data_IF_448993012994
#
_entry.id   IF_448993012994
#
_cell.length_a   1.000
_cell.length_b   1.000
_cell.length_c   1.000
_cell.angle_alpha   90.00
_cell.angle_beta   90.00
_cell.angle_gamma   90.00
#
_symmetry.space_group_name_H-M   'P 1'
#
loop_
_entity.id
_entity.type
_entity.pdbx_description
1 polymer ?
#
# COMPACT_ATOMS: atom_id res chain seq x y z
N UNK A 1 -1.09 -29.05 -10.81
CA UNK A 1 0.53 -28.51 -11.27
C UNK A 1 0.88 -28.38 -9.95
N UNK A 2 -0.01 -26.78 -9.55
CA UNK A 2 0.45 -25.66 -8.67
C UNK A 2 0.56 -26.74 -6.99
N UNK A 3 -0.58 -27.72 -6.61
CA UNK A 3 -0.83 -28.79 -4.85
C UNK A 3 0.86 -29.11 -5.31
N UNK A 4 0.83 -29.99 -6.47
CA UNK A 4 2.19 -30.61 -6.42
C UNK A 4 3.65 -29.50 -6.28
N UNK A 5 3.86 -28.44 -6.64
CA UNK A 5 4.61 -27.84 -6.82
C UNK A 5 5.05 -27.07 -5.46
N UNK A 6 3.95 -26.79 -4.48
CA UNK A 6 3.89 -26.52 -3.50
C UNK A 6 3.62 -27.24 -2.29
N UNK A 7 3.62 -28.26 -2.50
CA UNK A 7 3.80 -29.25 -1.54
C UNK A 7 1.82 -28.99 -0.79
N UNK A 8 1.37 -29.02 -1.32
CA UNK A 8 -0.27 -28.38 -0.82
C UNK A 8 -1.37 -29.20 -1.30
N UNK A 9 -2.37 -29.23 -0.25
CA UNK A 9 -3.99 -30.11 -1.09
C UNK A 9 -4.82 -29.09 -1.85
N UNK A 10 -4.90 -30.13 -3.09
CA UNK A 10 -5.90 -29.42 -4.11
C UNK A 10 -6.87 -27.99 -3.43
N UNK A 11 -7.42 -28.26 -2.14
CA UNK A 11 -8.19 -27.54 -1.68
C UNK A 11 -7.48 -26.51 -1.05
N UNK A 12 -6.57 -25.80 -0.52
CA UNK A 12 -5.60 -25.07 -0.61
C UNK A 12 -5.52 -24.03 -1.41
N UNK A 13 -4.84 -24.99 -2.26
CA UNK A 13 -4.53 -24.50 -3.82
C UNK A 13 -5.80 -23.43 -4.60
N UNK A 14 -6.88 -24.08 -4.21
CA UNK A 14 -8.53 -23.25 -4.92
C UNK A 14 -8.13 -22.10 -3.22
N UNK A 15 -8.78 -22.46 -2.37
CA UNK A 15 -8.89 -21.10 -1.83
C UNK A 15 -8.09 -20.34 -2.25
N UNK A 16 -6.61 -20.17 -2.13
CA UNK A 16 -5.70 -19.51 -2.60
C UNK A 16 -5.98 -18.45 -3.35
N UNK A 17 -5.96 -19.32 -4.77
CA UNK A 17 -6.40 -18.53 -6.00
C UNK A 17 -7.46 -18.05 -5.71
N UNK A 18 -8.77 -18.43 -5.16
CA UNK A 18 -9.71 -17.33 -4.71
C UNK A 18 -9.59 -16.22 -4.14
N UNK A 19 -8.48 -16.28 -3.17
CA UNK A 19 -8.31 -15.10 -2.22
C UNK A 19 -7.58 -14.02 -3.33
N UNK A 20 -6.69 -15.06 -3.93
CA UNK A 20 -5.90 -14.03 -5.18
C UNK A 20 -6.65 -13.73 -6.33
N UNK A 21 -7.82 -14.06 -6.48
CA UNK A 21 -8.43 -13.44 -7.64
C UNK A 21 -9.58 -12.37 -6.91
N UNK A 22 -10.35 -12.26 -5.27
CA UNK A 22 -10.77 -11.31 -5.07
C UNK A 22 -10.27 -10.00 -4.70
N UNK A 23 -8.90 -10.30 -4.56
CA UNK A 23 -7.73 -9.36 -4.46
C UNK A 23 -7.55 -8.34 -5.70
N UNK A 24 -8.52 -9.39 -6.91
CA UNK A 24 -7.77 -8.72 -8.33
C UNK A 24 -6.54 -9.04 -8.56
N UNK A 25 -5.60 -9.96 -7.98
CA UNK A 25 -3.98 -10.33 -8.77
C UNK A 25 -4.37 -11.55 -9.62
N UNK A 26 -5.22 -12.02 -9.40
CA UNK A 26 -5.80 -13.16 -10.55
C UNK A 26 -7.22 -12.78 -11.60
N UNK A 27 -7.00 -13.18 -12.59
CA UNK A 27 -8.46 -13.13 -13.57
C UNK A 27 -8.86 -14.51 -13.32
N UNK A 28 -9.87 -14.84 -13.42
CA UNK A 28 -10.60 -16.39 -13.64
C UNK A 28 -11.32 -16.01 -15.10
N UNK A 29 -10.70 -16.41 -16.18
CA UNK A 29 -11.67 -16.58 -17.31
C UNK A 29 -12.84 -17.72 -17.24
N UNK A 30 -13.82 -17.81 -18.13
CA UNK A 30 -15.08 -17.89 -18.34
C UNK A 30 -14.68 -19.60 -18.79
N UNK A 31 -13.70 -19.78 -19.02
CA UNK A 31 -13.34 -21.11 -19.34
C UNK A 31 -12.28 -22.21 -18.26
N UNK A 32 -12.15 -21.11 -17.26
CA UNK A 32 -11.41 -21.58 -15.86
C UNK A 32 -10.22 -21.61 -15.87
N UNK A 33 -9.46 -20.70 -17.07
CA UNK A 33 -7.84 -20.50 -17.11
C UNK A 33 -7.46 -18.87 -16.12
N UNK A 34 -6.95 -19.85 -15.61
CA UNK A 34 -6.77 -18.40 -14.33
C UNK A 34 -5.05 -17.83 -15.00
N UNK A 35 -5.06 -16.27 -14.52
CA UNK A 35 -4.21 -15.69 -15.09
C UNK A 35 -3.72 -14.42 -14.27
N UNK A 36 -2.18 -14.27 -13.91
CA UNK A 36 -1.83 -13.30 -13.11
C UNK A 36 -2.11 -12.00 -13.89
N UNK A 37 -2.89 -11.04 -13.40
CA UNK A 37 -2.37 -9.37 -13.86
C UNK A 37 -1.69 -9.10 -14.23
N UNK A 38 -1.30 -8.38 -15.36
CA UNK A 38 -0.50 -7.77 -15.46
C UNK A 38 -0.61 -6.20 -15.50
N UNK A 39 -0.67 -5.32 -14.56
CA UNK A 39 -0.86 -3.93 -14.66
C UNK A 39 0.08 -3.03 -15.73
N UNK A 40 -1.08 -2.38 -16.75
CA UNK A 40 -0.44 -1.22 -17.40
C UNK A 40 -0.02 0.00 -16.59
N UNK A 41 0.39 0.87 -16.89
CA UNK A 41 0.62 2.18 -16.36
C UNK A 41 -0.79 3.23 -16.06
N UNK A 42 -1.56 2.92 -17.12
CA UNK A 42 -3.06 3.39 -16.91
C UNK A 42 -3.49 3.00 -15.47
N UNK A 43 -3.70 1.51 -15.43
CA UNK A 43 -4.18 0.70 -14.10
C UNK A 43 -3.94 1.49 -12.32
N UNK A 44 -2.51 1.34 -13.04
CA UNK A 44 -1.29 2.18 -11.98
C UNK A 44 -1.82 2.88 -11.64
N UNK A 45 -1.79 4.50 -12.44
CA UNK A 45 -2.43 5.98 -12.19
C UNK A 45 -4.01 5.81 -12.06
N UNK A 46 -5.10 4.99 -12.13
CA UNK A 46 -6.30 4.74 -11.71
C UNK A 46 -6.06 4.03 -10.40
N UNK A 47 -5.09 3.28 -9.41
CA UNK A 47 -5.43 3.14 -8.56
C UNK A 47 -4.88 4.19 -7.06
N UNK A 48 -4.01 4.68 -7.91
CA UNK A 48 -3.15 5.86 -7.19
C UNK A 48 -4.33 6.86 -6.80
N UNK A 49 -4.78 7.50 -7.96
CA UNK A 49 -5.84 8.22 -8.01
C UNK A 49 -6.83 7.93 -6.92
N UNK A 50 -7.52 6.97 -7.13
CA UNK A 50 -8.59 6.30 -6.54
C UNK A 50 -7.77 6.29 -4.81
N UNK A 51 -6.77 5.64 -4.39
CA UNK A 51 -6.08 5.49 -3.10
C UNK A 51 -5.90 6.72 -2.57
N UNK A 52 -5.63 7.96 -3.23
CA UNK A 52 -5.60 9.38 -3.17
C UNK A 52 -6.71 10.06 -3.10
N UNK A 53 -7.69 9.56 -3.51
CA UNK A 53 -9.40 10.39 -3.29
C UNK A 53 -9.93 9.83 -1.81
N UNK A 54 -9.59 8.15 -1.97
CA UNK A 54 -10.26 7.80 -0.18
C UNK A 54 -9.49 7.98 1.10
N UNK A 55 -7.81 8.35 0.74
CA UNK A 55 -6.95 8.73 1.67
C UNK A 55 -7.18 9.83 2.23
N UNK A 56 -7.39 10.90 1.09
CA UNK A 56 -7.90 12.42 1.71
C UNK A 56 -9.51 12.81 2.09
N UNK A 57 -9.97 11.48 1.82
CA UNK A 57 -11.61 11.30 2.47
C UNK A 57 -11.68 11.28 4.05
N UNK A 58 -10.35 10.13 4.10
CA UNK A 58 -10.25 9.97 5.74
C UNK A 58 -9.31 10.44 6.35
N UNK A 59 -8.53 11.58 5.71
CA UNK A 59 -7.96 12.31 6.06
C UNK A 59 -9.18 13.71 6.87
N UNK A 60 -9.68 14.17 5.65
CA UNK A 60 -10.89 15.22 6.45
C UNK A 60 -11.86 14.64 7.14
N UNK A 61 -12.45 13.17 7.17
CA UNK A 61 -13.27 12.94 8.32
C UNK A 61 -12.51 12.80 9.98
N UNK A 62 -10.90 12.10 9.82
CA UNK A 62 -10.34 12.28 10.71
C UNK A 62 -9.85 13.30 11.26
N UNK A 63 -9.34 14.72 10.75
CA UNK A 63 -9.15 15.84 11.44
C UNK A 63 -10.30 16.34 12.09
N UNK A 64 -11.88 16.32 11.47
CA UNK A 64 -12.65 16.68 11.66
C UNK A 64 -13.56 16.52 13.26
N UNK A 65 -12.48 15.30 13.56
CA UNK A 65 -12.66 14.90 15.34
C UNK A 65 -12.00 15.36 15.99
N UNK A 66 -12.28 15.68 17.07
CA UNK A 66 -11.88 16.56 18.34
C UNK A 66 -11.14 16.10 19.15
N UNK A 67 -10.78 14.75 18.48
CA UNK A 67 -9.25 14.00 19.00
C UNK A 67 -7.92 13.72 18.09
N UNK A 68 -7.54 14.56 19.17
CA UNK A 68 -6.12 15.09 17.51
C UNK A 68 -5.06 13.92 18.26
N UNK A 69 -4.89 12.99 18.46
CA UNK A 69 -4.00 11.59 19.23
C UNK A 69 -3.86 10.92 18.06
N UNK A 70 -4.54 10.68 17.67
CA UNK A 70 -4.46 9.14 16.32
C UNK A 70 -3.72 8.04 16.95
N UNK A 71 -3.70 7.22 17.92
CA UNK A 71 -3.18 6.64 18.30
C UNK A 71 -3.09 5.55 17.58
N UNK A 72 -3.78 5.47 16.94
CA UNK A 72 -3.57 3.85 15.63
C UNK A 72 -2.18 4.17 15.01
N UNK A 73 -1.75 5.64 14.20
CA UNK A 73 -0.88 5.97 13.59
C UNK A 73 0.37 6.38 14.56
N UNK A 74 0.37 6.53 15.27
CA UNK A 74 1.37 6.63 16.08
C UNK A 74 2.36 5.20 16.61
N UNK A 75 0.83 4.23 16.94
CA UNK A 75 1.69 3.05 16.72
C UNK A 75 2.05 2.19 15.55
N UNK A 76 2.52 2.63 14.65
CA UNK A 76 2.62 2.27 13.36
C UNK A 76 4.15 3.39 13.32
N UNK A 77 3.64 4.35 13.47
CA UNK A 77 5.07 5.37 13.28
C UNK A 77 6.16 4.73 14.18
N UNK A 78 5.95 4.38 15.79
CA UNK A 78 6.93 3.44 16.35
C UNK A 78 7.60 2.92 15.79
N UNK A 79 6.44 1.62 14.91
CA UNK A 79 7.04 0.35 14.60
C UNK A 79 8.44 0.80 13.43
N UNK A 80 7.75 1.69 12.41
CA UNK A 80 8.70 2.21 11.58
C UNK A 80 10.39 2.74 12.10
N UNK A 81 9.91 3.44 13.32
CA UNK A 81 11.63 3.95 13.67
C UNK A 81 12.19 2.99 14.45
N UNK A 82 11.30 1.34 15.27
CA UNK A 82 12.19 0.71 15.32
C UNK A 82 13.17 0.04 14.02
N UNK A 83 12.14 0.10 12.98
CA UNK A 83 12.83 -0.82 12.02
C UNK A 83 13.70 0.24 11.36
N UNK A 84 13.35 1.19 10.95
CA UNK A 84 14.72 1.81 11.29
C UNK A 84 16.18 2.52 11.89
N UNK A 85 15.61 2.06 12.73
CA UNK A 85 16.97 1.71 13.70
C UNK A 85 17.55 0.38 13.93
N UNK A 86 16.79 -0.71 13.54
CA UNK A 86 17.30 -2.07 13.40
C UNK A 86 18.65 -2.42 12.40
N UNK A 87 19.18 -3.01 12.52
CA UNK A 87 20.25 -4.23 11.62
C UNK A 87 19.19 -4.76 10.55
N UNK A 88 17.96 -4.95 11.15
CA UNK A 88 17.68 -6.23 10.14
C UNK A 88 17.11 -6.11 8.99
N UNK A 89 17.88 -6.97 7.96
CA UNK A 89 17.40 -6.83 6.23
C UNK A 89 16.51 -7.81 6.02
N UNK A 90 16.11 -8.21 6.74
CA UNK A 90 14.23 -8.84 6.34
C UNK A 90 13.39 -7.44 6.76
N UNK A 91 13.35 -6.15 7.03
CA UNK A 91 12.35 -5.21 6.69
C UNK A 91 11.39 -5.27 5.82
N UNK A 92 10.04 -5.90 6.11
CA UNK A 92 8.93 -4.91 4.90
C UNK A 92 8.44 -3.93 4.83
N UNK A 93 9.32 -3.08 4.24
CA UNK A 93 9.40 -1.59 4.07
C UNK A 93 7.45 -1.22 4.04
N UNK A 94 7.45 -2.26 2.72
CA UNK A 94 5.92 -1.61 2.51
C UNK A 94 4.66 -1.99 2.78
N UNK A 95 5.02 -3.22 3.42
CA UNK A 95 4.01 -3.81 4.44
C UNK A 95 3.79 -2.69 5.76
N UNK A 96 5.23 -1.94 6.27
CA UNK A 96 4.79 -0.84 7.10
C UNK A 96 4.40 0.31 6.47
N UNK A 97 4.22 0.60 5.27
CA UNK A 97 3.62 1.73 4.77
C UNK A 97 1.84 0.82 4.24
N UNK A 98 1.70 0.50 4.00
CA UNK A 98 0.37 -0.25 3.97
C UNK A 98 0.22 -0.26 5.31
N UNK A 99 0.47 -0.56 6.64
CA UNK A 99 0.37 -0.20 7.76
C UNK A 99 -0.08 1.38 8.23
N UNK A 100 0.74 1.98 7.79
CA UNK A 100 0.76 3.49 8.29
C UNK A 100 -0.54 4.22 7.31
N UNK A 101 -0.94 3.83 6.16
CA UNK A 101 -2.19 4.53 5.92
C UNK A 101 -2.87 3.69 6.25
N UNK A 102 -3.07 2.52 6.16
CA UNK A 102 -4.19 1.87 6.72
C UNK A 102 -5.15 2.19 8.17
N UNK A 103 -4.03 2.42 9.01
CA UNK A 103 -3.96 3.29 10.18
C UNK A 103 -4.71 4.77 10.00
N UNK A 104 -4.15 5.46 9.12
CA UNK A 104 -5.20 6.83 9.20
C UNK A 104 -6.56 6.38 8.71
N UNK A 105 -6.71 5.89 7.18
CA UNK A 105 -7.67 5.48 7.25
C UNK A 105 -8.79 5.03 8.13
N UNK A 106 -8.15 3.89 8.77
CA UNK A 106 -9.51 3.35 10.37
C UNK A 106 -9.83 4.77 11.18
N UNK A 107 -8.27 5.40 11.36
CA UNK A 107 -8.64 6.36 12.22
C UNK A 107 -9.60 7.37 11.88
N UNK A 108 -10.21 7.28 10.47
CA UNK A 108 -11.76 8.51 9.76
C UNK A 108 -13.00 7.77 10.04
N UNK A 109 -12.52 6.48 10.75
CA UNK A 109 -14.18 5.83 11.75
C UNK A 109 -15.61 5.70 10.77
N UNK A 110 -15.13 5.80 9.31
CA UNK A 110 -15.60 5.95 8.06
C UNK A 110 -15.84 4.31 7.65
N UNK A 111 -17.08 3.25 7.91
CA UNK A 111 -16.50 1.71 7.42
C UNK A 111 -16.62 1.39 5.82
N UNK A 112 -17.72 2.68 5.40
CA UNK A 112 -16.76 2.63 3.90
C UNK A 112 -15.83 3.08 3.05
N UNK A 113 -15.62 4.21 3.60
CA UNK A 113 -14.31 4.28 3.45
C UNK A 113 -13.18 3.28 3.50
N UNK A 114 -13.41 2.77 5.04
CA UNK A 114 -12.35 1.77 5.39
C UNK A 114 -12.04 0.30 4.57
N UNK A 115 -13.86 0.20 3.81
CA UNK A 115 -13.93 -1.32 3.75
C UNK A 115 -13.40 -1.03 1.83
N UNK A 116 -14.03 0.28 0.91
CA UNK A 116 -13.08 0.72 -0.18
C UNK A 116 -11.57 0.74 -0.09
N UNK A 117 -10.61 0.81 1.04
CA UNK A 117 -9.65 1.43 1.04
C UNK A 117 -9.19 -0.41 1.07
N UNK A 118 -9.56 -1.07 2.70
CA UNK A 118 -9.06 -2.14 2.41
C UNK A 118 -9.29 -3.11 1.10
N UNK A 119 -10.00 -3.00 0.36
CA UNK A 119 -10.29 -3.68 -0.86
C UNK A 119 -9.16 -3.76 -2.03
N UNK A 120 -8.75 -2.67 -1.53
CA UNK A 120 -7.17 -2.18 -2.53
C UNK A 120 -5.97 -2.69 -1.58
N UNK A 121 -5.88 -2.50 -1.06
CA UNK A 121 -4.80 -2.77 0.20
C UNK A 121 -3.92 -4.16 -0.31
N UNK A 122 -3.95 -4.57 -0.81
CA UNK A 122 -2.97 -5.82 -1.44
C UNK A 122 -2.61 -5.78 -2.72
N UNK A 123 -3.83 -5.01 -3.39
CA UNK A 123 -2.93 -4.30 -4.44
C UNK A 123 -2.20 -3.07 -4.78
N UNK A 124 -2.39 -2.18 -3.81
CA UNK A 124 -1.29 -1.68 -3.08
C UNK A 124 -0.16 -2.25 -3.13
N UNK A 125 0.47 -3.09 -1.44
CA UNK A 125 0.96 -3.34 -1.16
C UNK A 125 2.04 -4.28 -2.66
N UNK A 126 1.57 -4.88 -3.42
CA UNK A 126 1.82 -5.83 -4.39
C UNK A 126 2.61 -5.01 -5.18
N UNK A 127 1.96 -3.73 -6.06
CA UNK A 127 2.77 -2.56 -6.58
C UNK A 127 3.97 -2.31 -6.15
N UNK A 128 3.69 -2.07 -4.68
CA UNK A 128 4.91 -1.19 -3.95
C UNK A 128 5.58 -2.24 -4.10
N UNK A 129 5.57 -3.56 -4.02
CA UNK A 129 6.79 -4.50 -3.68
C UNK A 129 7.70 -4.66 -4.88
N UNK A 130 7.26 -4.70 -6.31
CA UNK A 130 7.86 -4.60 -7.12
C UNK A 130 9.05 -3.99 -7.05
N UNK A 131 9.06 -2.92 -6.22
CA UNK A 131 10.14 -2.05 -6.28
C UNK A 131 11.59 -1.98 -5.82
N UNK A 132 11.14 -3.46 -4.71
CA UNK A 132 12.61 -3.73 -4.57
C UNK A 132 13.34 -4.33 -5.24
N UNK A 133 12.78 -5.00 -6.33
CA UNK A 133 13.69 -5.74 -7.23
C UNK A 133 14.19 -4.86 -8.17
N UNK A 134 14.22 -3.41 -8.33
CA UNK A 134 14.71 -2.64 -8.75
C UNK A 134 15.66 -1.62 -7.96
N UNK A 135 16.23 -2.27 -6.73
CA UNK A 135 17.27 -1.86 -6.24
C UNK A 135 16.96 -0.26 -5.49
N UNK A 136 16.07 0.04 -5.40
CA UNK A 136 15.79 1.34 -4.07
C UNK A 136 15.70 1.14 -3.33
N UNK A 137 16.03 0.22 -2.50
CA UNK A 137 15.71 -0.65 -1.28
C UNK A 137 16.85 0.79 -0.37
N UNK A 138 17.66 0.96 -0.10
CA UNK A 138 18.39 1.38 0.66
C UNK A 138 17.69 3.20 1.11
N UNK A 139 18.04 3.50 -0.33
CA UNK A 139 17.64 4.85 -0.49
C UNK A 139 16.03 5.61 0.25
N UNK A 140 15.22 4.62 -0.28
CA UNK A 140 14.23 4.01 0.26
C UNK A 140 14.21 4.33 1.97
N UNK A 141 14.64 3.43 2.36
CA UNK A 141 15.01 3.11 3.64
C UNK A 141 15.49 4.44 4.65
N UNK A 142 15.69 4.91 3.95
CA UNK A 142 16.69 6.57 4.88
C UNK A 142 15.72 7.56 4.92
N UNK A 143 14.97 7.88 3.89
CA UNK A 143 13.95 8.63 3.82
C UNK A 143 12.16 8.36 4.37
N UNK A 144 12.49 6.82 4.48
CA UNK A 144 10.93 6.72 4.75
C UNK A 144 10.44 6.93 6.25
N UNK A 145 11.08 6.51 7.19
CA UNK A 145 10.44 7.52 8.55
C UNK A 145 10.48 8.81 8.50
N UNK A 146 10.98 9.71 8.12
CA UNK A 146 11.07 11.33 7.80
C UNK A 146 9.51 11.39 7.47
N UNK A 147 9.44 10.72 5.82
CA UNK A 147 8.43 10.94 5.59
C UNK A 147 7.00 10.73 6.00
N UNK A 148 7.15 9.31 6.44
CA UNK A 148 5.38 9.37 7.54
C UNK A 148 5.29 10.58 8.79
N UNK A 149 6.81 10.34 9.43
CA UNK A 149 7.07 11.37 10.80
C UNK A 149 6.31 12.85 10.58
N UNK A 150 6.82 13.28 8.86
CA UNK A 150 6.31 14.80 8.68
C UNK A 150 4.71 14.71 8.37
N UNK A 151 4.36 14.13 7.48
CA UNK A 151 2.64 13.16 7.52
C UNK A 151 1.88 13.59 8.96
N UNK A 152 2.09 12.59 9.87
CA UNK A 152 2.25 12.53 11.36
C UNK A 152 2.10 13.65 12.13
N UNK A 153 2.90 14.76 11.77
CA UNK A 153 2.95 15.82 12.67
C UNK A 153 2.07 17.00 12.12
N UNK A 154 1.85 17.17 10.82
CA UNK A 154 0.84 17.65 10.42
C UNK A 154 -0.30 17.68 10.51
N UNK A 155 -0.63 16.61 10.65
CA UNK A 155 -1.84 16.13 10.94
C UNK A 155 -2.47 16.08 12.42
N UNK A 156 -1.43 16.48 13.72
CA UNK A 156 -1.75 16.73 15.01
C UNK A 156 -1.28 18.01 15.28
N UNK A 157 -0.74 18.94 14.27
CA UNK A 157 -1.49 20.42 14.51
C UNK A 157 -2.20 21.05 13.16
N UNK A 158 -2.85 20.38 12.73
CA UNK A 158 -4.23 20.33 11.64
C UNK A 158 -3.51 21.31 10.44
N UNK A 159 -2.51 21.16 10.37
CA UNK A 159 -1.74 21.81 9.20
C UNK A 159 -2.96 22.08 8.09
N UNK A 160 -2.48 23.11 7.32
CA UNK A 160 -3.24 23.53 6.24
C UNK A 160 -2.75 22.60 5.44
N UNK A 161 -1.33 22.58 4.44
CA UNK A 161 -0.61 21.88 3.86
C UNK A 161 -0.92 20.17 4.25
N UNK A 162 -1.57 19.18 4.82
CA UNK A 162 -1.67 18.30 5.23
C UNK A 162 -2.82 17.34 4.12
N UNK A 163 -3.35 18.02 3.23
CA UNK A 163 -4.00 17.43 2.45
C UNK A 163 -2.77 17.54 1.07
N UNK A 164 -2.31 18.73 0.73
CA UNK A 164 -1.28 18.75 -0.28
C UNK A 164 0.02 17.36 -0.05
N UNK A 165 0.58 17.61 0.91
CA UNK A 165 2.01 17.00 1.43
C UNK A 165 0.53 15.13 1.59
N UNK A 166 0.03 14.66 1.90
CA UNK A 166 -0.76 13.55 1.70
C UNK A 166 -0.42 13.30 0.26
N UNK A 167 -1.03 14.26 -0.60
CA UNK A 167 -1.02 13.54 -2.00
C UNK A 167 0.23 13.63 -2.53
N UNK A 168 0.68 14.42 -2.31
CA UNK A 168 2.39 14.68 -3.17
C UNK A 168 3.17 13.33 -2.33
N UNK A 169 2.61 12.64 -1.42
CA UNK A 169 3.40 11.39 -0.81
C UNK A 169 3.28 10.12 -1.55
N UNK A 170 1.63 10.16 -2.08
CA UNK A 170 0.78 9.00 -3.07
C UNK A 170 1.34 9.12 -3.92
N UNK A 171 1.28 10.39 -4.53
CA UNK A 171 1.68 10.73 -6.11
C UNK A 171 3.80 10.13 -6.20
N UNK A 172 4.14 10.35 -5.57
CA UNK A 172 5.61 9.85 -5.68
C UNK A 172 5.70 8.40 -5.71
N UNK A 173 4.98 7.66 -4.72
CA UNK A 173 4.89 6.28 -4.22
C UNK A 173 4.34 5.56 -6.36
N UNK A 174 3.83 6.37 -6.81
CA UNK A 174 2.71 6.21 -8.06
C UNK A 174 4.33 5.87 -9.70
N UNK A 175 4.76 7.39 -9.14
CA UNK A 175 6.00 7.65 -10.34
C UNK A 175 6.72 6.63 -10.05
N UNK A 176 7.08 6.29 -8.77
CA UNK A 176 8.18 4.82 -8.63
C UNK A 176 7.44 3.41 -9.08
N UNK A 177 6.56 3.11 -8.78
CA UNK A 177 5.54 2.24 -9.38
C UNK A 177 5.50 2.03 -11.13
N UNK A 178 5.32 2.91 -11.51
CA UNK A 178 5.56 3.41 -13.31
C UNK A 178 6.82 3.40 -13.42
N UNK A 179 8.03 3.42 -13.27
CA UNK A 179 9.04 3.02 -13.63
C UNK A 179 9.83 1.76 -13.49
N UNK A 180 9.26 1.13 -12.40
CA UNK A 180 9.43 -0.39 -12.23
C UNK A 180 8.66 -1.16 -13.47
N UNK A 181 7.26 -0.98 -13.75
CA UNK A 181 6.43 -1.50 -14.65
C UNK A 181 7.26 -1.96 -15.99
N UNK A 182 7.70 -0.17 -15.92
CA UNK A 182 8.81 -0.12 -17.77
C UNK A 182 9.65 -0.54 -17.95
N UNK A 183 10.74 -0.91 -16.75
CA UNK A 183 11.87 -1.55 -16.64
C UNK A 183 11.53 -3.36 -16.68
N UNK A 184 10.67 -3.91 -16.07
CA UNK A 184 10.05 -4.70 -16.37
C UNK A 184 9.33 -5.49 -17.66
N UNK A 185 8.99 -4.30 -18.43
CA UNK A 185 8.25 -4.78 -19.78
C UNK A 185 9.30 -4.45 -20.68
N UNK A 186 10.67 -3.96 -20.51
CA UNK A 186 11.69 -4.01 -21.31
C UNK A 186 12.94 -5.15 -21.39
N UNK A 187 12.69 -5.78 -20.49
CA UNK A 187 12.85 -7.11 -20.67
C UNK A 187 12.54 -7.91 -20.92
N UNK A 188 11.52 -7.94 -21.68
CA UNK A 188 10.64 -9.74 -22.26
C UNK A 188 10.76 -9.07 -23.77
#
# INVERSE_FOLDING_TARGET
QLARRFCASRSSVRTALQILSNEGLIITHSNGRREVVEFTEKQVMELYNFRCLLEQEALRLMLSQKNSMFPLIAKVLEKIEKACLSNDGNIDWYDLDVQFHRAQVRSSGNLFVINAWESNAQLIYTLMSFNTSAGYGEEYASTFFEKHRRLYELWLSDDKDSYQELKKHIMDAEIISKSVLNSVHMEK
#
